data_IF_469295429419
#
_entry.id   IF_469295429419
#
_cell.length_a   1.000
_cell.length_b   1.000
_cell.length_c   1.000
_cell.angle_alpha   90.00
_cell.angle_beta   90.00
_cell.angle_gamma   90.00
#
_symmetry.space_group_name_H-M   'P 1'
#
loop_
_entity.id
_entity.type
_entity.pdbx_description
1 polymer ?
#
# COMPACT_ATOMS: atom_id res chain seq x y z
N UNK A 1 3.27 -2.90 11.42
CA UNK A 1 4.26 -3.03 10.67
C UNK A 1 5.79 -3.16 11.42
N UNK A 2 6.86 -4.24 11.33
CA UNK A 2 7.98 -4.54 11.94
C UNK A 2 8.86 -3.83 11.28
N UNK A 3 8.76 -3.68 10.02
CA UNK A 3 10.05 -3.80 9.12
C UNK A 3 9.14 -2.75 7.42
N UNK A 4 9.91 -2.64 6.76
CA UNK A 4 9.59 -1.15 5.51
C UNK A 4 8.72 -2.52 4.84
N UNK A 5 7.55 -1.60 3.99
CA UNK A 5 6.85 -2.61 3.48
C UNK A 5 6.69 -1.40 1.78
N UNK A 6 7.26 -2.32 0.79
CA UNK A 6 7.61 -1.53 -0.51
C UNK A 6 6.66 -2.49 -1.91
N UNK A 7 6.25 -1.11 -2.19
CA UNK A 7 4.85 -1.58 -3.47
C UNK A 7 5.90 -1.62 -4.90
N UNK A 8 5.72 -3.36 -4.61
CA UNK A 8 6.08 -3.37 -6.14
C UNK A 8 5.63 -2.90 -7.52
N UNK A 9 4.12 -3.41 -7.51
CA UNK A 9 3.51 -2.92 -8.70
C UNK A 9 2.32 -2.51 -8.24
N UNK A 10 1.43 -1.75 -8.87
CA UNK A 10 0.00 -1.52 -9.26
C UNK A 10 -0.69 -1.45 -11.03
N UNK A 11 -1.84 -1.83 -10.96
CA UNK A 11 -2.74 -2.27 -12.27
C UNK A 11 -3.64 -0.19 -12.26
N UNK A 12 -2.81 0.71 -12.31
CA UNK A 12 -3.18 1.85 -12.39
C UNK A 12 -2.35 3.20 -12.26
N UNK A 13 -2.06 4.09 -13.37
CA UNK A 13 -1.02 4.73 -13.75
C UNK A 13 -0.48 5.35 -12.98
N UNK A 14 -1.83 6.36 -12.57
CA UNK A 14 -1.73 7.82 -12.01
C UNK A 14 -2.66 7.93 -10.40
N UNK A 15 -1.59 7.83 -9.36
CA UNK A 15 -2.00 8.29 -8.21
C UNK A 15 -2.13 9.67 -7.58
N UNK A 16 -3.39 10.07 -7.57
CA UNK A 16 -3.57 11.65 -6.31
C UNK A 16 -3.22 11.86 -5.65
N UNK A 17 -2.81 10.66 -4.98
CA UNK A 17 -2.06 10.88 -3.33
C UNK A 17 -1.13 10.27 -2.98
N UNK A 18 -0.28 9.61 -4.12
CA UNK A 18 1.27 8.92 -3.85
C UNK A 18 1.88 8.91 -5.12
N UNK A 19 2.29 11.15 -5.34
CA UNK A 19 2.94 11.86 -6.09
C UNK A 19 2.57 11.18 -7.49
N UNK A 20 1.38 10.70 -8.07
CA UNK A 20 1.28 10.49 -9.60
C UNK A 20 1.50 9.52 -9.91
N UNK A 21 3.13 9.27 -10.97
CA UNK A 21 3.39 8.49 -11.41
C UNK A 21 4.66 8.38 -10.62
N UNK A 22 4.87 8.52 -9.49
CA UNK A 22 5.97 8.34 -8.78
C UNK A 22 6.33 6.79 -8.63
N UNK A 23 7.77 6.58 -8.48
CA UNK A 23 8.17 4.80 -8.29
C UNK A 23 8.59 5.53 -6.27
N UNK A 24 9.29 3.96 -6.09
CA UNK A 24 9.67 4.01 -4.74
C UNK A 24 9.02 4.08 -3.73
N UNK A 25 7.65 4.03 -3.65
CA UNK A 25 6.57 4.34 -2.73
C UNK A 25 6.84 2.68 -2.01
N UNK A 26 6.82 3.25 -0.24
CA UNK A 26 7.07 2.59 0.53
C UNK A 26 6.25 3.20 2.12
N UNK A 27 6.17 2.32 3.01
CA UNK A 27 5.35 3.00 3.86
C UNK A 27 5.96 2.15 5.62
N UNK A 28 6.59 2.68 6.48
CA UNK A 28 6.69 1.88 7.71
C UNK A 28 6.01 2.53 8.85
N UNK A 29 5.66 1.80 9.25
CA UNK A 29 4.65 2.60 10.80
C UNK A 29 6.13 2.69 11.57
N UNK A 30 5.48 4.96 12.17
CA UNK A 30 6.74 5.00 13.49
C UNK A 30 5.98 5.08 14.89
N UNK A 31 5.28 4.30 15.07
CA UNK A 31 4.41 4.44 16.84
C UNK A 31 3.91 3.20 17.01
N UNK A 32 3.29 2.79 17.72
CA UNK A 32 2.72 1.61 18.42
C UNK A 32 0.86 1.95 17.73
N UNK A 33 0.55 0.43 17.29
CA UNK A 33 -1.28 0.50 17.36
C UNK A 33 -1.60 0.53 18.19
N UNK A 34 -2.41 1.72 18.00
CA UNK A 34 -3.47 2.29 19.93
C UNK A 34 -4.82 2.23 19.63
N UNK A 35 -5.83 2.18 20.06
CA UNK A 35 -7.05 2.31 19.90
C UNK A 35 -7.46 2.41 18.43
N UNK A 36 -7.14 1.46 17.84
CA UNK A 36 -7.38 0.96 16.11
C UNK A 36 -6.54 1.92 15.03
N UNK A 37 -5.89 2.47 15.47
CA UNK A 37 -4.98 3.00 14.73
C UNK A 37 -3.74 3.10 14.47
N UNK A 38 -2.43 3.34 13.51
CA UNK A 38 -1.39 3.39 13.55
C UNK A 38 -0.89 4.70 13.36
N UNK A 39 0.16 5.41 13.70
CA UNK A 39 1.26 6.17 12.32
C UNK A 39 2.12 5.59 11.92
N UNK A 40 2.02 6.26 10.25
CA UNK A 40 3.12 5.64 9.13
C UNK A 40 3.40 6.77 8.98
N UNK A 41 4.47 6.63 8.71
CA UNK A 41 5.39 7.22 6.87
C UNK A 41 5.23 6.78 5.83
N UNK A 42 4.69 7.68 4.78
CA UNK A 42 4.99 6.82 3.35
C UNK A 42 5.58 7.91 2.68
N UNK A 43 6.51 7.44 1.98
CA UNK A 43 7.90 7.53 0.80
C UNK A 43 7.66 7.43 -0.45
N UNK A 44 7.41 8.43 -1.02
CA UNK A 44 6.97 8.39 -2.50
C UNK A 44 7.84 9.14 -3.50
N UNK A 45 8.76 8.68 -4.72
CA UNK A 45 9.36 9.43 -5.39
C UNK A 45 11.07 9.50 -4.09
N UNK A 46 12.05 8.81 -3.94
CA UNK A 46 12.51 8.84 -3.00
C UNK A 46 13.10 9.94 -1.81
N UNK A 47 12.89 10.99 -1.86
CA UNK A 47 13.18 12.15 -1.24
C UNK A 47 11.50 13.06 -0.49
N UNK A 48 10.57 11.90 -1.05
CA UNK A 48 9.11 12.85 -0.82
C UNK A 48 8.42 11.93 0.37
N UNK A 49 8.24 12.63 1.69
CA UNK A 49 7.26 11.67 2.43
C UNK A 49 6.23 12.84 2.86
N UNK A 50 5.22 11.89 2.98
CA UNK A 50 3.73 12.52 4.20
C UNK A 50 4.03 11.20 5.55
N UNK A 51 3.68 12.06 6.49
CA UNK A 51 3.00 11.23 7.93
C UNK A 51 1.76 11.42 7.77
N UNK A 52 1.48 9.93 8.02
CA UNK A 52 -0.54 9.65 7.72
C UNK A 52 -0.67 8.93 9.53
N UNK A 53 -2.52 8.75 10.15
CA UNK A 53 -2.67 8.10 10.58
C UNK A 53 -3.47 7.01 10.03
N UNK A 54 -3.22 5.99 10.31
CA UNK A 54 -4.44 4.89 9.06
C UNK A 54 -5.39 4.45 10.40
N UNK A 55 -6.26 4.48 10.13
CA UNK A 55 -7.35 3.89 11.50
C UNK A 55 -8.34 2.28 10.58
N UNK A 56 -8.27 1.09 11.43
CA UNK A 56 -8.79 -0.03 10.64
C UNK A 56 -10.36 0.14 11.33
N UNK A 57 -10.88 -0.16 9.90
CA UNK A 57 -12.29 -0.22 9.95
C UNK A 57 -13.13 -1.75 9.47
N UNK A 58 -14.17 -1.79 9.58
CA UNK A 58 -14.93 -2.95 8.87
C UNK A 58 -15.73 -2.52 7.61
N UNK A 59 -16.01 -3.04 6.19
CA UNK A 59 -16.74 -3.02 5.13
C UNK A 59 -18.34 -3.66 5.59
N UNK A 60 -19.20 -2.95 5.10
CA UNK A 60 -20.97 -3.41 5.30
C UNK A 60 -20.68 -5.30 5.50
N UNK A 61 -21.38 -5.20 6.67
CA UNK A 61 -21.58 -7.28 6.54
C UNK A 61 -20.45 -7.91 6.81
N UNK A 62 -19.03 -6.77 7.28
CA UNK A 62 -17.65 -8.07 7.76
C UNK A 62 -17.84 -7.63 9.31
N UNK A 63 -17.67 -8.56 9.95
CA UNK A 63 -16.46 -8.26 11.53
C UNK A 63 -15.35 -8.17 11.53
N UNK A 64 -14.52 -8.27 10.16
CA UNK A 64 -13.19 -8.35 10.87
C UNK A 64 -12.85 -6.66 9.94
N UNK A 65 -11.59 -5.93 10.28
CA UNK A 65 -11.03 -4.86 9.48
C UNK A 65 -10.23 -5.14 8.41
N UNK A 66 -11.43 -4.90 7.58
CA UNK A 66 -10.19 -4.81 6.10
C UNK A 66 -10.37 -3.82 5.36
N UNK A 67 -10.99 -2.66 6.02
CA UNK A 67 -10.56 -1.03 5.53
C UNK A 67 -9.85 -0.51 6.12
N UNK A 68 -8.38 -0.17 5.70
CA UNK A 68 -7.62 1.34 6.33
C UNK A 68 -7.89 2.34 5.79
N UNK A 69 -8.05 3.17 6.39
CA UNK A 69 -8.73 4.83 6.52
C UNK A 69 -7.15 5.81 6.75
N UNK A 70 -7.06 6.30 5.34
CA UNK A 70 -5.49 7.32 5.49
C UNK A 70 -5.94 8.55 5.69
N UNK A 71 -5.38 9.05 6.78
CA UNK A 71 -4.99 10.40 7.09
C UNK A 71 -4.13 10.87 7.29
N UNK A 72 -3.43 12.08 6.38
CA UNK A 72 -2.77 12.88 6.93
C UNK A 72 -2.49 13.64 8.37
N UNK A 73 -1.62 13.78 8.76
CA UNK A 73 -1.29 14.56 10.40
C UNK A 73 -0.75 15.76 10.24
N UNK A 74 -0.40 16.02 8.80
CA UNK A 74 0.81 16.98 8.43
C UNK A 74 0.26 17.49 7.11
N UNK A 75 0.81 18.70 6.42
CA UNK A 75 0.84 18.84 5.13
C UNK A 75 -0.86 19.03 4.36
N UNK A 76 -1.02 19.08 3.22
CA UNK A 76 -2.37 18.95 2.55
C UNK A 76 -2.87 17.90 3.12
N UNK A 77 -4.37 18.03 3.14
CA UNK A 77 -5.21 17.13 3.86
C UNK A 77 -5.53 16.44 2.90
N UNK A 78 -5.07 14.78 3.04
CA UNK A 78 -5.81 13.51 1.90
C UNK A 78 -6.83 12.80 3.26
N UNK A 79 -7.42 11.88 2.68
CA UNK A 79 -8.69 11.04 3.42
C UNK A 79 -8.94 10.20 2.22
N UNK A 80 -8.54 8.78 2.39
CA UNK A 80 -8.84 7.83 1.35
C UNK A 80 -8.95 6.68 1.84
N UNK A 81 -9.67 5.59 1.68
CA UNK A 81 -9.57 4.43 2.19
C UNK A 81 -8.64 2.99 0.91
N UNK A 82 -8.34 2.55 1.92
CA UNK A 82 -7.79 1.36 0.87
C UNK A 82 -8.75 -0.23 1.55
N UNK A 83 -8.85 -0.80 0.58
CA UNK A 83 -9.63 -2.49 1.01
C UNK A 83 -8.41 -3.72 1.02
N UNK A 84 -8.21 -4.00 1.91
CA UNK A 84 -7.23 -5.56 1.96
C UNK A 84 -8.23 -6.57 1.10
N UNK A 85 -7.40 -6.80 0.16
CA UNK A 85 -8.13 -7.61 -1.03
C UNK A 85 -7.72 -9.04 -0.33
N UNK A 86 -6.31 -9.33 -0.44
CA UNK A 86 -5.47 -9.87 0.53
C UNK A 86 -4.66 -9.56 1.67
N UNK A 87 -4.26 -10.08 2.38
CA UNK A 87 -3.13 -9.92 3.51
C UNK A 87 -2.33 -11.60 3.74
N UNK A 88 -1.36 -11.92 3.45
CA UNK A 88 -0.07 -12.12 4.53
C UNK A 88 0.46 -11.47 4.84
N UNK A 89 0.46 -11.45 6.06
CA UNK A 89 1.69 -10.18 6.83
C UNK A 89 3.11 -10.62 6.70
N UNK A 90 3.16 -11.84 6.67
CA UNK A 90 4.72 -12.20 6.36
C UNK A 90 5.57 -11.97 5.48
N UNK A 91 4.73 -12.02 3.99
CA UNK A 91 4.81 -12.06 2.75
C UNK A 91 4.52 -11.13 2.00
N UNK A 92 2.82 -10.33 1.74
CA UNK A 92 2.47 -9.42 0.79
C UNK A 92 1.20 -9.16 1.13
N UNK A 93 0.89 -7.83 0.83
CA UNK A 93 -0.36 -7.13 0.88
C UNK A 93 -1.11 -7.05 -0.78
N UNK A 94 -2.14 -7.10 -0.96
CA UNK A 94 -3.07 -6.62 -2.07
C UNK A 94 -4.11 -5.96 -1.56
N UNK A 95 -3.79 -4.27 -2.01
CA UNK A 95 -5.14 -3.96 -1.62
C UNK A 95 -5.55 -2.96 -2.79
N UNK A 96 -6.61 -2.63 -2.62
CA UNK A 96 -7.82 -2.58 -3.79
C UNK A 96 -8.02 -0.86 -3.62
N UNK A 97 -7.70 0.19 -3.88
CA UNK A 97 -7.83 1.83 -3.53
C UNK A 97 -9.15 2.39 -3.91
N UNK A 98 -10.03 2.77 -3.12
CA UNK A 98 -11.20 3.54 -3.51
C UNK A 98 -11.78 4.68 -4.52
N UNK A 99 -10.26 5.20 -4.42
CA UNK A 99 -10.24 6.42 -5.45
C UNK A 99 -9.78 6.08 -7.19
N UNK A 100 -8.95 4.81 -7.16
CA UNK A 100 -8.13 4.42 -8.55
C UNK A 100 -9.17 3.74 -9.36
N UNK A 101 -9.23 3.59 -10.75
CA UNK A 101 -9.97 3.02 -11.68
C UNK A 101 -11.35 2.96 -11.34
N UNK A 102 -12.33 3.67 -10.97
CA UNK A 102 -13.29 3.60 -10.24
C UNK A 102 -13.55 2.59 -9.11
N UNK A 103 -12.60 2.25 -8.14
CA UNK A 103 -12.54 1.63 -6.78
C UNK A 103 -12.07 -0.14 -7.91
N UNK A 104 -11.28 0.15 -8.82
CA UNK A 104 -10.65 -1.50 -9.55
C UNK A 104 -9.18 -1.02 -9.58
N UNK A 105 -8.49 -0.33 -8.73
CA UNK A 105 -7.50 0.02 -8.75
C UNK A 105 -6.99 -0.82 -7.65
N UNK A 106 -5.30 -1.86 -7.82
CA UNK A 106 -5.32 -1.89 -6.98
C UNK A 106 -3.53 -1.89 -6.90
N UNK A 107 -2.89 -2.37 -5.64
CA UNK A 107 -1.28 -2.42 -5.57
C UNK A 107 -0.99 -3.27 -5.12
N UNK A 108 0.41 -3.77 -5.42
CA UNK A 108 0.90 -5.13 -4.93
C UNK A 108 2.22 -4.46 -3.78
N UNK A 109 2.48 -5.02 -2.44
CA UNK A 109 3.29 -4.69 -1.88
C UNK A 109 4.04 -5.91 -1.40
N UNK A 110 5.32 -5.81 -0.84
CA UNK A 110 5.92 -6.90 -0.19
C UNK A 110 6.32 -6.75 0.89
N UNK A 111 6.90 -6.88 1.88
CA UNK A 111 8.00 -6.39 3.46
C UNK A 111 9.15 -6.33 2.44
N UNK A 112 10.17 -5.94 3.19
CA UNK A 112 11.70 -5.49 2.61
C UNK A 112 12.51 -7.10 3.08
N UNK A 113 12.09 -7.97 4.04
CA UNK A 113 12.67 -9.04 4.20
C UNK A 113 12.41 -10.04 2.90
N UNK A 114 11.42 -9.42 1.90
CA UNK A 114 10.89 -10.59 1.00
C UNK A 114 10.89 -9.93 -0.57
N UNK A 115 11.92 -9.12 -0.51
CA UNK A 115 12.53 -8.51 -1.53
C UNK A 115 13.48 -9.78 -2.36
N UNK A 116 13.13 -9.56 -3.57
CA UNK A 116 14.01 -10.39 -4.66
C UNK A 116 13.48 -12.44 -4.55
N UNK A 117 12.65 -12.41 -3.17
CA UNK A 117 11.90 -13.77 -2.96
C UNK A 117 11.03 -13.62 -4.24
N UNK A 118 10.82 -14.87 -5.06
CA UNK A 118 9.75 -15.26 -5.58
C UNK A 118 8.69 -16.04 -4.78
N UNK A 119 7.69 -14.96 -4.83
CA UNK A 119 6.43 -15.03 -4.05
C UNK A 119 5.11 -15.58 -4.84
N UNK A 120 4.89 -16.86 -5.86
CA UNK A 120 3.79 -17.07 -6.92
C UNK A 120 2.62 -17.25 -6.29
N UNK A 121 2.48 -17.49 -4.80
CA UNK A 121 1.24 -17.47 -4.31
C UNK A 121 0.37 -15.73 -4.31
N UNK A 122 1.13 -14.78 -3.65
CA UNK A 122 1.03 -13.27 -3.85
C UNK A 122 0.90 -12.78 -5.01
N UNK A 123 1.63 -13.11 -5.82
CA UNK A 123 1.39 -12.85 -7.46
C UNK A 123 0.10 -13.26 -8.15
N UNK A 124 -0.31 -14.43 -7.91
CA UNK A 124 -1.43 -15.36 -8.46
C UNK A 124 -2.81 -14.65 -8.10
N UNK A 125 -2.71 -14.29 -6.90
CA UNK A 125 -4.19 -13.77 -6.31
C UNK A 125 -4.02 -12.03 -6.48
N UNK A 126 -3.15 -11.41 -6.24
CA UNK A 126 -3.17 -10.09 -7.07
C UNK A 126 -4.08 -10.22 -8.75
N UNK A 127 -2.95 -11.62 -9.53
CA UNK A 127 -3.59 -11.53 -11.16
C UNK A 127 -5.20 -11.72 -10.61
N UNK A 128 -5.53 -12.70 -10.23
CA UNK A 128 -6.73 -13.24 -9.59
C UNK A 128 -8.04 -12.10 -9.51
N UNK A 129 -7.40 -11.49 -8.88
CA UNK A 129 -8.68 -10.20 -8.14
C UNK A 129 -8.15 -8.42 -8.70
N UNK A 130 -7.62 -8.30 -9.40
CA UNK A 130 -6.99 -7.52 -10.11
C UNK A 130 -6.56 -6.88 -11.40
N UNK A 131 -6.73 -8.69 -12.05
CA UNK A 131 -6.36 -8.39 -13.68
C UNK A 131 -4.66 -8.66 -13.54
N UNK A 132 -4.34 -9.19 -14.78
CA UNK A 132 -3.26 -9.68 -14.83
C UNK A 132 -2.12 -8.42 -15.85
N UNK A 133 -3.33 -7.46 -16.24
CA UNK A 133 -2.77 -6.14 -16.82
C UNK A 133 -3.79 -5.40 -16.96
N UNK A 134 -3.38 -3.45 -17.16
CA UNK A 134 -1.94 -3.37 -16.87
C UNK A 134 -1.17 -3.18 -15.63
N UNK A 135 0.04 -3.82 -15.32
CA UNK A 135 1.31 -3.48 -14.34
C UNK A 135 2.52 -2.65 -14.27
N UNK A 136 2.13 -1.81 -13.50
CA UNK A 136 2.85 -0.36 -13.48
C UNK A 136 3.66 -0.86 -12.11
N UNK A 137 5.47 -0.43 -12.72
CA UNK A 137 6.29 -1.30 -11.38
C UNK A 137 6.74 -0.27 -10.95
N UNK A 138 6.41 0.21 -9.41
CA UNK A 138 6.58 1.45 -8.92
C UNK A 138 8.20 0.97 -7.93
N UNK A 139 8.63 -0.34 -7.46
CA UNK A 139 8.98 -0.42 -6.94
C UNK A 139 10.98 -0.60 -8.44
N UNK A 140 11.48 0.01 -8.58
CA UNK A 140 12.55 -0.22 -9.83
C UNK A 140 13.60 1.03 -9.13
N UNK A 141 14.83 0.73 -8.86
CA UNK A 141 16.05 1.53 -9.17
C UNK A 141 16.10 2.34 -7.64
N UNK A 142 15.43 1.98 -6.40
CA UNK A 142 15.22 2.72 -5.40
C UNK A 142 16.50 2.87 -4.51
N UNK A 143 16.93 3.71 -4.72
CA UNK A 143 18.42 3.80 -4.36
C UNK A 143 18.40 4.15 -2.88
N UNK A 144 18.06 2.73 -2.06
CA UNK A 144 18.75 2.95 -0.57
C UNK A 144 18.90 1.88 -0.21
N UNK A 145 19.32 0.93 -0.69
CA UNK A 145 19.71 -0.80 -0.89
C UNK A 145 20.85 -0.74 -1.26
N UNK A 146 22.02 -0.27 -0.75
CA UNK A 146 23.54 -0.26 -1.01
C UNK A 146 23.89 -0.19 0.49
#
# INVERSE_FOLDING_TARGET
>A
LKEKWLMQYRNYRDDPYFGGNATCVSGIETGPFTNGSAPLTITFDPNVSIDVIVTLASSANYTVNNIMNIQTTSGPSVNFNLITAYGDCAKCMVYRHSYANSGQGCSYWVPESQLGVNNTCCEFIFDLLCGTSPKYQIYQNCSDDA
#
